data_IF_006286889282
#
_entry.id   IF_006286889282
#
_cell.length_a   1.000
_cell.length_b   1.000
_cell.length_c   1.000
_cell.angle_alpha   90.00
_cell.angle_beta   90.00
_cell.angle_gamma   90.00
#
_symmetry.space_group_name_H-M   'P 1'
#
loop_
_entity.id
_entity.type
_entity.pdbx_description
1 polymer ?
#
# COMPACT_ATOMS: atom_id res chain seq x y z
N UNK A 1 25.26 73.55 -23.13
CA UNK A 1 23.52 73.40 -22.51
C UNK A 1 23.32 72.42 -23.62
N UNK A 2 22.73 71.45 -22.33
CA UNK A 2 21.74 70.61 -23.78
C UNK A 2 19.98 70.74 -24.04
N UNK A 3 19.87 70.76 -25.10
CA UNK A 3 18.54 71.12 -25.47
C UNK A 3 17.28 69.80 -25.05
N UNK A 4 16.32 70.47 -24.42
CA UNK A 4 15.25 69.98 -23.23
C UNK A 4 14.33 69.49 -24.88
N UNK A 5 14.40 69.44 -26.21
CA UNK A 5 13.21 69.33 -26.64
C UNK A 5 12.92 67.67 -27.14
N UNK A 6 13.80 66.90 -27.06
CA UNK A 6 14.28 65.31 -27.42
C UNK A 6 13.54 64.55 -26.78
N UNK A 7 13.27 64.59 -25.16
CA UNK A 7 12.95 63.57 -24.28
C UNK A 7 11.41 63.91 -24.09
N UNK A 8 10.28 64.81 -24.44
CA UNK A 8 9.08 64.98 -24.49
C UNK A 8 8.43 63.77 -25.54
N UNK A 9 9.00 64.12 -26.34
CA UNK A 9 8.60 63.45 -27.63
C UNK A 9 8.84 61.77 -27.60
N UNK A 10 9.55 61.33 -27.01
CA UNK A 10 9.92 59.49 -26.81
C UNK A 10 8.62 59.50 -25.46
N UNK A 11 8.59 60.07 -24.60
CA UNK A 11 7.58 59.64 -23.70
C UNK A 11 5.94 59.36 -24.09
N UNK A 12 5.43 60.19 -24.87
CA UNK A 12 4.45 60.29 -25.78
C UNK A 12 4.26 59.42 -26.80
N UNK A 13 4.81 58.67 -27.13
CA UNK A 13 5.06 57.60 -28.13
C UNK A 13 4.98 56.31 -27.66
N UNK A 14 5.61 56.40 -26.34
CA UNK A 14 5.36 54.68 -25.60
C UNK A 14 4.16 54.71 -24.74
N UNK A 15 3.76 55.84 -24.52
CA UNK A 15 2.06 55.74 -23.53
C UNK A 15 0.80 55.04 -24.56
N UNK A 16 1.26 55.85 -25.89
CA UNK A 16 0.03 55.40 -26.98
C UNK A 16 0.49 54.26 -26.93
N UNK A 17 1.19 53.53 -27.23
CA UNK A 17 1.34 52.06 -27.40
C UNK A 17 1.02 50.81 -26.70
N UNK A 18 1.48 51.15 -24.89
CA UNK A 18 0.81 50.64 -24.04
C UNK A 18 -0.24 50.35 -23.92
N UNK A 19 -1.45 51.68 -24.36
CA UNK A 19 -2.74 51.70 -24.51
C UNK A 19 -3.41 50.59 -25.52
N UNK A 20 -2.77 50.89 -27.08
CA UNK A 20 -3.00 49.70 -27.63
C UNK A 20 -3.30 47.90 -27.30
N UNK A 21 -1.92 48.23 -26.46
CA UNK A 21 -2.19 46.77 -26.11
C UNK A 21 -2.56 45.83 -24.63
N UNK A 22 -3.13 46.90 -24.53
CA UNK A 22 -4.06 46.64 -23.21
C UNK A 22 -5.50 46.30 -23.98
N UNK A 23 -6.40 46.26 -24.76
CA UNK A 23 -7.69 46.14 -25.25
C UNK A 23 -7.40 44.64 -25.80
N UNK A 24 -6.65 44.09 -26.23
CA UNK A 24 -6.53 43.35 -27.35
C UNK A 24 -6.37 41.81 -26.19
N UNK A 25 -6.05 42.02 -24.76
CA UNK A 25 -6.22 40.60 -23.77
C UNK A 25 -7.57 40.81 -22.80
N UNK A 26 -8.71 41.51 -23.06
CA UNK A 26 -9.60 41.39 -22.85
C UNK A 26 -10.76 40.43 -23.59
N UNK A 27 -10.16 39.54 -24.59
CA UNK A 27 -11.45 38.39 -25.08
C UNK A 27 -10.80 37.31 -24.92
N UNK A 28 -10.69 37.16 -23.49
CA UNK A 28 -10.12 35.56 -22.97
C UNK A 28 -11.53 34.70 -23.20
N UNK A 29 -11.03 33.79 -23.73
CA UNK A 29 -12.19 32.61 -23.60
C UNK A 29 -12.19 32.31 -22.62
N UNK A 30 -13.70 32.26 -21.73
CA UNK A 30 -14.79 31.59 -21.21
C UNK A 30 -14.81 30.38 -21.47
N UNK A 31 -13.02 29.51 -21.24
CA UNK A 31 -13.49 28.30 -21.70
C UNK A 31 -14.33 27.49 -20.16
N UNK A 32 -15.91 27.46 -20.05
CA UNK A 32 -16.34 26.59 -18.83
C UNK A 32 -15.79 25.37 -18.61
N UNK A 33 -14.76 25.65 -17.16
CA UNK A 33 -14.07 24.33 -16.99
C UNK A 33 -15.32 23.40 -16.10
N UNK A 34 -15.71 22.89 -17.79
CA UNK A 34 -16.87 21.51 -17.71
C UNK A 34 -16.03 20.57 -16.17
N UNK A 35 -16.53 20.01 -15.25
CA UNK A 35 -15.84 19.30 -14.22
C UNK A 35 -15.71 18.16 -14.72
N UNK A 36 -14.68 17.75 -14.82
CA UNK A 36 -14.17 16.71 -15.75
C UNK A 36 -14.87 15.36 -14.57
N UNK A 37 -16.07 14.88 -15.40
CA UNK A 37 -16.98 14.07 -14.46
C UNK A 37 -16.20 12.75 -14.74
N UNK A 38 -15.55 12.51 -13.59
CA UNK A 38 -15.13 11.08 -12.97
C UNK A 38 -15.86 10.03 -13.59
N UNK A 39 -14.81 9.53 -15.16
CA UNK A 39 -15.68 8.39 -15.76
C UNK A 39 -15.53 7.46 -15.33
N UNK A 40 -16.93 6.68 -15.50
CA UNK A 40 -16.99 4.77 -15.31
C UNK A 40 -16.00 4.46 -15.36
N UNK A 41 -14.95 4.98 -16.45
CA UNK A 41 -13.70 3.80 -17.31
C UNK A 41 -13.11 4.20 -16.07
N UNK A 42 -12.97 5.14 -15.52
CA UNK A 42 -12.15 5.83 -14.34
C UNK A 42 -12.36 4.54 -12.89
N UNK A 43 -13.65 4.89 -12.91
CA UNK A 43 -13.95 3.43 -11.65
C UNK A 43 -13.39 2.30 -12.26
N UNK A 44 -13.91 1.82 -13.17
CA UNK A 44 -13.27 0.29 -14.20
C UNK A 44 -12.09 -0.08 -13.88
N UNK A 45 -11.32 0.79 -14.48
CA UNK A 45 -9.98 1.18 -13.99
C UNK A 45 -9.81 0.60 -12.92
N UNK A 46 -9.65 1.63 -11.51
CA UNK A 46 -9.73 1.37 -10.01
C UNK A 46 -9.89 -0.44 -9.74
N UNK A 47 -11.39 -0.08 -10.08
CA UNK A 47 -11.71 -2.02 -9.60
C UNK A 47 -10.99 -2.95 -10.17
N UNK A 48 -10.11 -2.56 -11.53
CA UNK A 48 -9.25 -4.12 -11.79
C UNK A 48 -8.34 -3.48 -11.33
N UNK A 49 -7.56 -2.54 -11.59
CA UNK A 49 -5.87 -2.48 -10.41
C UNK A 49 -6.50 -2.93 -9.03
N UNK A 50 -7.24 -2.89 -7.95
CA UNK A 50 -7.57 -3.48 -6.96
C UNK A 50 -7.27 -5.18 -7.00
N UNK A 51 -8.27 -5.57 -8.06
CA UNK A 51 -8.44 -7.33 -8.78
C UNK A 51 -6.95 -7.42 -8.70
N UNK A 52 -6.47 -7.09 -9.32
CA UNK A 52 -5.22 -7.27 -10.01
C UNK A 52 -4.25 -7.42 -8.73
N UNK A 53 -4.09 -6.51 -7.82
CA UNK A 53 -3.23 -5.89 -6.52
C UNK A 53 -3.61 -7.67 -5.38
N UNK A 54 -4.75 -8.03 -5.38
CA UNK A 54 -5.28 -9.39 -5.02
C UNK A 54 -4.68 -10.54 -5.49
N UNK A 55 -4.94 -10.35 -6.77
CA UNK A 55 -4.46 -11.80 -7.77
C UNK A 55 -2.27 -11.99 -7.12
N UNK A 56 -2.20 -11.07 -7.53
CA UNK A 56 -0.64 -10.48 -7.14
C UNK A 56 -0.10 -10.88 -5.64
N UNK A 57 -0.94 -10.10 -4.28
CA UNK A 57 -0.84 -10.76 -3.41
C UNK A 57 -0.90 -12.25 -2.86
N UNK A 58 -2.35 -13.14 -3.58
CA UNK A 58 -2.20 -14.25 -3.71
C UNK A 58 -1.13 -15.22 -4.33
N UNK A 59 -0.51 -14.79 -5.59
CA UNK A 59 0.18 -15.59 -6.02
C UNK A 59 2.05 -15.52 -5.36
N UNK A 60 2.28 -14.91 -4.46
CA UNK A 60 3.44 -14.39 -3.55
C UNK A 60 3.02 -15.15 -2.61
N UNK A 61 1.61 -14.92 -2.08
CA UNK A 61 1.78 -16.23 -0.56
C UNK A 61 1.49 -17.35 -1.01
N UNK A 62 1.16 -17.73 -2.30
CA UNK A 62 1.08 -19.22 -2.49
C UNK A 62 2.82 -20.05 -2.77
N UNK A 63 3.42 -19.21 -3.34
CA UNK A 63 4.97 -19.00 -3.67
C UNK A 63 5.58 -19.16 -2.48
N UNK A 64 5.17 -18.84 -1.42
CA UNK A 64 6.24 -18.86 -0.02
C UNK A 64 5.18 -19.86 0.58
N UNK A 65 3.96 -20.33 0.64
CA UNK A 65 4.11 -21.71 1.18
C UNK A 65 4.08 -22.40 0.72
N UNK A 66 4.52 -22.72 -0.87
CA UNK A 66 4.85 -24.13 -1.39
C UNK A 66 6.19 -24.39 -1.55
N UNK A 67 6.93 -23.29 -0.87
CA UNK A 67 8.06 -23.74 -0.73
C UNK A 67 8.75 -24.76 0.01
N UNK A 68 9.47 -25.26 0.34
CA UNK A 68 9.52 -26.60 1.05
C UNK A 68 10.17 -25.77 1.91
N UNK A 69 10.34 -26.52 3.26
CA UNK A 69 10.98 -26.09 4.56
C UNK A 69 11.41 -24.74 5.01
N UNK A 70 10.66 -23.91 3.90
CA UNK A 70 10.90 -22.55 4.16
C UNK A 70 9.31 -21.82 4.01
N UNK A 71 9.09 -22.25 4.48
CA UNK A 71 7.17 -21.47 4.32
C UNK A 71 6.75 -21.01 5.48
N UNK A 72 5.77 -19.85 5.73
CA UNK A 72 5.39 -19.78 7.21
C UNK A 72 4.62 -20.63 7.96
N UNK A 73 4.82 -21.02 9.02
CA UNK A 73 4.82 -21.91 9.76
C UNK A 73 2.61 -22.30 9.69
N UNK A 74 2.20 -23.17 9.81
CA UNK A 74 0.71 -22.87 9.43
C UNK A 74 0.29 -22.80 11.19
N UNK A 75 0.66 -23.42 11.95
CA UNK A 75 0.16 -23.00 13.42
C UNK A 75 0.17 -20.93 13.50
N UNK A 76 1.08 -20.45 13.14
CA UNK A 76 1.33 -19.20 12.82
C UNK A 76 -0.12 -18.76 11.87
N UNK A 77 -0.11 -18.65 11.05
CA UNK A 77 -1.24 -18.66 9.93
C UNK A 77 -2.51 -18.68 10.81
N UNK A 78 -2.74 -19.99 11.57
CA UNK A 78 -3.56 -20.45 12.07
C UNK A 78 -4.33 -19.52 13.16
N UNK A 79 -3.21 -18.77 14.34
CA UNK A 79 -3.45 -17.85 14.83
C UNK A 79 -3.76 -16.26 14.87
N UNK A 80 -3.01 -16.25 13.26
CA UNK A 80 -3.20 -14.61 13.03
C UNK A 80 -4.67 -14.15 12.90
N UNK A 81 -4.95 -12.81 13.42
CA UNK A 81 -5.61 -11.95 13.13
C UNK A 81 -5.60 -11.27 11.71
N UNK A 82 -4.52 -10.95 11.09
CA UNK A 82 -4.56 -10.55 9.53
C UNK A 82 -3.65 -10.62 8.89
N UNK A 83 -3.50 -11.23 7.73
CA UNK A 83 -2.31 -11.08 6.66
C UNK A 83 -2.42 -9.96 6.16
N UNK A 84 -0.97 -9.33 5.77
CA UNK A 84 -1.01 -8.52 4.77
C UNK A 84 0.32 -8.81 3.87
N UNK A 85 0.01 -8.43 2.43
CA UNK A 85 0.96 -8.98 1.69
C UNK A 85 1.31 -7.64 0.38
N UNK A 86 2.65 -7.41 0.00
CA UNK A 86 3.13 -6.26 -0.39
C UNK A 86 3.78 -6.20 -1.51
N UNK A 87 3.22 -6.89 -2.37
CA UNK A 87 4.60 -7.78 -4.07
C UNK A 87 5.20 -6.38 -4.58
N UNK A 88 6.24 -7.03 -4.87
CA UNK A 88 7.07 -5.81 -5.58
C UNK A 88 7.34 -4.31 -5.00
N UNK A 89 7.45 -4.15 -3.65
CA UNK A 89 8.40 -3.27 -3.20
C UNK A 89 9.28 -3.01 -3.66
N UNK A 90 9.89 -2.07 -4.32
CA UNK A 90 10.56 -1.39 -4.74
C UNK A 90 11.44 -0.46 -3.99
N UNK A 91 13.01 -0.95 -4.14
CA UNK A 91 14.17 -0.61 -3.29
C UNK A 91 14.50 0.67 -4.17
N UNK A 92 14.44 1.90 -4.31
CA UNK A 92 15.95 2.48 -5.19
C UNK A 92 16.73 3.36 -3.96
N UNK A 93 18.02 2.97 -3.86
CA UNK A 93 18.94 3.73 -3.17
C UNK A 93 20.41 3.52 -3.97
N UNK A 94 21.30 4.65 -3.30
CA UNK A 94 22.61 5.00 -3.72
C UNK A 94 23.29 5.41 -2.26
N UNK A 95 23.64 5.08 -1.62
CA UNK A 95 23.74 4.34 -0.35
C UNK A 95 22.53 5.06 1.19
N UNK A 96 21.51 6.04 0.56
CA UNK A 96 20.40 6.23 1.26
C UNK A 96 19.73 6.56 0.44
N UNK A 97 18.11 5.78 0.28
CA UNK A 97 17.13 5.50 -0.89
C UNK A 97 15.95 5.61 -0.10
N UNK A 98 14.48 4.97 -0.42
CA UNK A 98 13.64 4.88 -0.39
C UNK A 98 13.20 3.18 -0.88
N UNK A 99 12.24 2.87 -0.48
CA UNK A 99 11.57 1.88 -0.70
C UNK A 99 10.01 1.80 -0.48
N UNK A 100 9.30 1.33 -1.25
CA UNK A 100 7.55 1.45 -1.43
C UNK A 100 7.36 0.41 -1.97
N UNK A 101 5.58 -0.17 -1.88
CA UNK A 101 4.90 -0.69 -2.69
C UNK A 101 3.63 -0.73 -2.47
N UNK A 102 3.03 -0.97 -3.04
CA UNK A 102 1.14 -1.18 -2.85
C UNK A 102 0.78 -3.27 -2.19
N UNK A 103 0.14 -3.04 -1.26
CA UNK A 103 -0.20 -4.28 -0.30
C UNK A 103 -1.48 -4.48 -0.41
N UNK A 104 -2.09 -5.29 -0.32
CA UNK A 104 -3.48 -6.36 0.27
C UNK A 104 -3.10 -6.70 1.66
N UNK A 105 -4.30 -6.36 2.80
CA UNK A 105 -4.60 -6.36 3.63
C UNK A 105 -5.96 -7.74 3.91
N UNK A 106 -5.84 -8.53 4.86
CA UNK A 106 -7.41 -9.58 4.83
C UNK A 106 -7.55 -9.81 6.28
N UNK A 107 -8.35 -9.39 6.97
CA UNK A 107 -8.18 -9.74 8.60
C UNK A 107 -9.33 -11.25 8.29
N UNK A 108 -9.17 -11.60 10.03
CA UNK A 108 -9.63 -13.06 10.26
C UNK A 108 -11.21 -12.62 10.84
N UNK A 109 -12.13 -13.29 10.08
CA UNK A 109 -13.57 -12.85 11.36
C UNK A 109 -14.10 -14.53 11.26
N UNK A 110 -15.76 -14.37 11.62
CA UNK A 110 -15.92 -15.49 12.35
C UNK A 110 -16.57 -16.30 11.09
N UNK A 111 -16.37 -16.18 9.81
CA UNK A 111 -16.96 -16.84 8.58
C UNK A 111 -15.54 -17.33 7.93
N UNK A 112 -14.30 -17.09 8.19
CA UNK A 112 -13.06 -16.91 7.46
C UNK A 112 -11.69 -15.96 7.61
N UNK A 113 -11.78 -15.56 6.25
CA UNK A 113 -10.42 -14.32 5.45
C UNK A 113 -11.79 -13.42 5.03
N UNK A 114 -11.63 -12.28 5.87
CA UNK A 114 -12.32 -11.18 4.97
C UNK A 114 -11.83 -10.28 3.62
N UNK A 115 -12.81 -9.29 3.26
CA UNK A 115 -12.71 -8.93 1.81
C UNK A 115 -10.64 -7.97 1.94
N UNK A 116 -10.45 -8.42 0.69
CA UNK A 116 -9.14 -7.27 0.76
C UNK A 116 -9.65 -5.77 0.72
N UNK A 117 -8.51 -5.34 2.00
CA UNK A 117 -8.28 -3.72 2.09
C UNK A 117 -7.01 -3.61 1.37
N UNK A 118 -6.63 -2.50 1.04
CA UNK A 118 -5.46 -1.99 0.03
C UNK A 118 -4.97 -0.65 1.32
N UNK A 119 -3.57 -1.72 1.47
CA UNK A 119 -2.58 -0.33 2.15
C UNK A 119 -1.66 0.02 1.10
N UNK A 120 -0.38 1.03 1.40
CA UNK A 120 0.89 1.32 1.01
C UNK A 120 1.65 0.89 2.20
N UNK A 121 3.04 0.55 1.72
CA UNK A 121 4.11 0.58 2.60
C UNK A 121 5.32 1.26 1.92
N UNK A 122 6.07 2.02 2.77
CA UNK A 122 7.11 2.96 2.45
C UNK A 122 7.62 3.14 3.72
N UNK A 123 9.32 3.48 3.07
CA UNK A 123 9.96 3.66 4.12
C UNK A 123 11.52 4.01 3.45
N UNK A 124 12.37 4.32 4.50
CA UNK A 124 13.87 4.46 4.31
C UNK A 124 14.38 3.43 3.65
N UNK A 125 14.68 3.46 3.25
CA UNK A 125 16.74 2.13 2.57
C UNK A 125 17.48 2.21 2.68
N UNK A 126 18.31 2.23 3.12
CA UNK A 126 19.75 2.18 3.72
C UNK A 126 20.65 0.71 3.51
N UNK A 127 21.12 0.98 2.57
CA UNK A 127 22.03 -0.40 1.59
C UNK A 127 23.20 0.10 0.84
N UNK A 128 24.63 -0.48 1.33
CA UNK A 128 25.43 -0.13 -0.06
C UNK A 128 25.61 -1.17 -1.28
N UNK A 129 23.86 -1.22 -1.65
CA UNK A 129 23.68 -1.65 -3.11
C UNK A 129 23.24 0.04 -4.39
N UNK A 130 23.77 0.17 -5.25
CA UNK A 130 23.75 0.75 -6.10
C UNK A 130 22.75 0.44 -6.96
N UNK A 131 21.80 1.05 -7.11
CA UNK A 131 20.09 -0.13 -7.56
C UNK A 131 19.10 -0.25 -7.65
N UNK A 132 18.49 -0.61 -8.06
CA UNK A 132 16.86 -0.92 -8.15
C UNK A 132 16.59 -2.60 -7.93
N UNK A 133 15.73 -2.68 -6.39
CA UNK A 133 15.86 -4.11 -6.68
C UNK A 133 13.66 -4.21 -5.88
N UNK A 134 13.36 -5.37 -6.27
CA UNK A 134 12.00 -5.70 -5.81
C UNK A 134 12.02 -6.71 -5.00
N UNK A 135 11.05 -6.29 -3.97
CA UNK A 135 11.11 -7.28 -2.51
C UNK A 135 9.64 -7.79 -2.56
N UNK A 136 9.48 -8.58 -1.88
CA UNK A 136 7.64 -9.39 -1.66
C UNK A 136 8.15 -8.84 -0.37
N UNK A 137 7.09 -8.05 0.38
CA UNK A 137 7.04 -7.79 2.13
C UNK A 137 5.69 -9.02 2.53
N UNK A 138 5.77 -9.51 3.81
CA UNK A 138 4.64 -10.15 4.29
C UNK A 138 4.57 -9.84 5.98
N UNK A 139 3.24 -9.27 5.91
CA UNK A 139 3.29 -9.16 7.34
C UNK A 139 1.84 -9.75 8.36
N UNK A 140 2.68 -10.72 9.22
CA UNK A 140 1.45 -11.91 10.16
C UNK A 140 1.10 -10.97 11.57
N UNK A 141 0.05 -10.14 11.34
CA UNK A 141 -0.44 -9.77 12.09
C UNK A 141 -0.82 -10.57 13.55
N UNK A 142 -0.82 -10.51 14.73
CA UNK A 142 -0.78 -11.95 15.51
C UNK A 142 -1.73 -11.58 16.52
N UNK A 143 -2.42 -9.91 17.12
CA UNK A 143 -3.16 -10.00 17.74
C UNK A 143 -3.99 -8.83 17.80
N UNK A 144 -5.07 -8.33 18.53
CA UNK A 144 -5.62 -6.94 18.46
C UNK A 144 -5.21 -5.73 18.62
N UNK A 145 -3.86 -5.57 18.65
CA UNK A 145 -2.95 -4.19 19.23
C UNK A 145 -2.75 -4.20 17.62
N UNK A 146 -2.23 -4.98 16.83
CA UNK A 146 -1.70 -5.41 15.56
C UNK A 146 -3.07 -4.41 14.70
N UNK A 147 -3.81 -5.17 14.85
CA UNK A 147 -5.36 -4.72 14.01
C UNK A 147 -5.45 -3.43 14.39
N UNK A 148 -5.55 -2.77 15.75
CA UNK A 148 -5.94 -1.41 16.28
C UNK A 148 -4.85 -0.34 15.06
N UNK A 149 -3.56 -1.09 15.01
CA UNK A 149 -2.43 0.03 13.92
C UNK A 149 -2.69 0.03 12.71
N UNK A 150 -3.95 -1.02 11.71
CA UNK A 150 -4.31 -0.98 10.93
C UNK A 150 -5.26 0.24 10.43
N UNK A 151 -6.70 0.28 11.58
CA UNK A 151 -7.42 1.55 11.93
C UNK A 151 -6.67 2.99 11.53
N UNK A 152 -5.62 3.29 12.14
CA UNK A 152 -4.75 4.54 12.25
C UNK A 152 -4.71 4.70 10.49
N UNK A 153 -4.57 6.51 10.23
CA UNK A 153 -4.20 6.48 8.95
C UNK A 153 -2.57 6.62 8.40
N UNK A 154 -1.65 6.19 9.54
CA UNK A 154 -0.70 6.06 9.15
C UNK A 154 -0.06 5.31 10.30
N UNK A 155 0.79 4.03 10.60
CA UNK A 155 1.81 3.60 11.58
C UNK A 155 2.83 3.18 11.29
N UNK A 156 4.09 3.52 11.97
CA UNK A 156 5.20 2.98 11.68
C UNK A 156 5.61 1.34 12.25
N UNK A 157 6.55 0.37 11.92
CA UNK A 157 6.86 -1.03 12.10
C UNK A 157 7.95 -0.44 12.70
N UNK A 158 7.87 -1.16 14.05
CA UNK A 158 8.99 -1.09 15.06
C UNK A 158 9.14 0.34 16.17
N UNK A 159 7.98 1.12 15.82
CA UNK A 159 8.00 2.57 16.56
C UNK A 159 6.48 2.03 17.21
N UNK A 160 5.84 2.45 16.37
CA UNK A 160 4.22 2.23 16.64
C UNK A 160 3.68 0.67 16.99
N UNK A 161 4.07 -0.45 16.05
CA UNK A 161 3.98 -1.74 16.63
C UNK A 161 5.07 -2.29 16.78
N UNK A 162 4.62 -3.16 18.10
CA UNK A 162 6.07 -4.41 18.02
C UNK A 162 6.20 -5.36 16.37
N UNK A 163 7.47 -5.44 16.13
CA UNK A 163 7.83 -6.08 14.76
C UNK A 163 9.09 -7.32 15.31
N UNK A 164 8.76 -8.09 14.46
CA UNK A 164 9.87 -9.14 14.64
C UNK A 164 10.07 -10.20 13.60
N UNK A 165 11.46 -10.33 13.30
CA UNK A 165 11.63 -11.26 11.96
C UNK A 165 10.73 -12.76 12.30
N UNK A 166 9.48 -13.38 11.72
CA UNK A 166 9.30 -14.20 11.83
C UNK A 166 9.88 -15.82 11.57
N UNK A 167 9.32 -16.79 12.43
CA UNK A 167 10.04 -17.85 12.24
C UNK A 167 9.42 -18.42 10.66
N UNK A 168 10.14 -19.43 10.10
CA UNK A 168 10.01 -20.25 9.12
C UNK A 168 10.73 -21.89 9.23
N UNK A 169 10.30 -22.57 8.24
CA UNK A 169 10.10 -24.23 8.41
C UNK A 169 9.49 -24.39 9.32
N UNK A 170 10.90 -25.78 9.63
CA UNK A 170 10.37 -26.00 11.20
C UNK A 170 11.21 -25.56 12.17
N UNK A 171 11.86 -24.82 12.28
CA UNK A 171 12.78 -23.93 12.98
C UNK A 171 11.33 -23.05 14.13
N UNK A 172 10.51 -23.16 13.90
CA UNK A 172 8.87 -22.16 14.34
C UNK A 172 9.06 -22.59 15.97
N UNK A 173 9.64 -23.97 16.51
CA UNK A 173 9.61 -24.22 17.97
C UNK A 173 10.32 -23.63 18.56
N UNK A 174 11.36 -22.88 18.34
CA UNK A 174 12.47 -22.04 18.98
C UNK A 174 11.62 -20.89 19.65
N UNK A 175 10.41 -20.10 20.57
CA UNK A 175 10.34 -19.14 20.45
C UNK A 175 11.58 -18.14 21.55
N UNK A 176 12.04 -17.04 20.63
CA UNK A 176 12.87 -15.80 20.99
C UNK A 176 12.19 -15.02 22.32
N UNK A 177 12.15 -14.39 23.05
CA UNK A 177 11.56 -13.41 23.26
C UNK A 177 11.15 -12.59 22.77
N UNK A 178 11.39 -12.02 22.08
CA UNK A 178 10.95 -11.12 20.49
C UNK A 178 10.15 -11.82 19.68
N UNK A 179 9.89 -13.32 19.86
CA UNK A 179 8.76 -13.87 18.84
C UNK A 179 7.44 -13.58 19.80
N UNK A 180 7.28 -13.87 21.36
CA UNK A 180 6.64 -14.17 21.99
C UNK A 180 5.93 -12.70 22.32
N UNK A 181 6.81 -11.29 21.92
CA UNK A 181 6.56 -9.92 22.15
C UNK A 181 5.57 -9.25 21.06
N UNK A 182 5.94 -10.28 19.88
CA UNK A 182 5.70 -9.59 18.47
C UNK A 182 4.59 -9.59 18.45
N UNK A 183 3.84 -8.08 18.17
CA UNK A 183 2.57 -7.56 17.54
C UNK A 183 2.15 -8.22 16.09
N UNK A 184 3.62 -7.94 15.58
CA UNK A 184 3.78 -8.61 13.90
C UNK A 184 4.54 -9.09 13.47
N UNK A 185 4.79 -9.89 12.90
CA UNK A 185 5.96 -10.87 11.93
C UNK A 185 5.65 -11.06 10.75
N UNK A 186 6.92 -10.19 10.50
CA UNK A 186 7.44 -10.04 9.11
C UNK A 186 8.80 -11.11 8.64
N UNK A 187 8.34 -10.76 7.23
CA UNK A 187 9.03 -11.94 6.08
C UNK A 187 9.13 -10.74 5.25
N UNK A 188 10.71 -11.25 4.00
CA UNK A 188 10.73 -10.90 3.11
C UNK A 188 11.20 -11.71 1.99
N UNK A 189 10.57 -12.31 0.66
CA UNK A 189 11.11 -12.44 0.06
C UNK A 189 11.91 -11.61 -1.63
N UNK A 190 13.47 -11.88 -1.65
CA UNK A 190 13.95 -11.19 -2.63
C UNK A 190 14.54 -12.10 -3.86
N UNK A 191 14.99 -12.22 -4.51
CA UNK A 191 15.33 -13.04 -5.55
C UNK A 191 15.42 -14.11 -5.12
N UNK A 192 14.33 -14.93 -5.24
CA UNK A 192 13.44 -16.25 -4.47
C UNK A 192 14.37 -17.05 -3.20
N UNK A 193 14.74 -15.55 -2.14
CA UNK A 193 14.97 -15.69 -1.07
C UNK A 193 14.03 -15.68 -0.35
N UNK A 194 13.56 -16.86 0.99
CA UNK A 194 12.42 -16.30 1.83
C UNK A 194 13.12 -16.37 2.99
N UNK A 195 12.70 -15.21 3.96
CA UNK A 195 13.40 -15.20 5.20
C UNK A 195 12.42 -14.20 6.26
N UNK A 196 12.64 -14.41 7.46
CA UNK A 196 11.79 -13.50 8.41
C UNK A 196 12.91 -12.86 8.77
N UNK A 197 12.57 -10.84 8.75
CA UNK A 197 13.46 -9.66 8.49
C UNK A 197 12.89 -9.09 9.69
N UNK A 198 13.23 -8.24 10.07
CA UNK A 198 13.29 -7.22 11.14
C UNK A 198 12.84 -6.24 9.83
N UNK A 199 11.42 -5.46 10.11
CA UNK A 199 11.03 -4.47 8.85
C UNK A 199 11.42 -2.99 9.45
N UNK A 200 12.28 -2.44 10.64
CA UNK A 200 11.52 -1.14 11.28
C UNK A 200 11.69 -0.03 10.40
N UNK A 201 10.72 0.75 10.97
CA UNK A 201 10.92 2.29 9.89
C UNK A 201 10.20 1.83 9.10
N UNK A 202 9.68 1.10 8.34
CA UNK A 202 8.30 0.20 7.52
C UNK A 202 7.17 1.41 8.02
N UNK A 203 6.65 2.33 7.35
CA UNK A 203 5.41 3.17 7.91
C UNK A 203 4.26 2.74 6.80
N UNK A 204 2.93 2.19 6.89
CA UNK A 204 1.82 1.61 6.53
C UNK A 204 1.19 2.56 6.72
N UNK A 205 0.21 2.75 5.40
CA UNK A 205 -0.63 3.68 5.41
C UNK A 205 -1.91 2.79 4.69
N UNK A 206 -3.66 3.59 4.35
CA UNK A 206 -4.09 3.17 3.35
C UNK A 206 -4.06 3.66 2.55
N UNK A 207 -4.86 2.33 1.59
CA UNK A 207 -4.88 3.18 -0.15
C UNK A 207 -6.33 3.54 0.00
N UNK A 208 -6.98 4.55 0.52
CA UNK A 208 -8.30 4.69 0.53
C UNK A 208 -8.97 5.48 -0.88
N UNK A 209 -7.98 6.02 -1.62
CA UNK A 209 -8.63 6.16 -2.91
C UNK A 209 -9.30 4.73 -3.66
N UNK A 210 -8.35 3.63 -3.17
CA UNK A 210 -8.45 2.38 -3.88
C UNK A 210 -9.75 1.42 -3.18
N UNK A 211 -9.79 1.78 -1.82
CA UNK A 211 -10.95 1.40 -1.13
C UNK A 211 -12.11 1.77 -1.47
N UNK A 212 -12.60 2.79 -1.36
CA UNK A 212 -13.20 3.95 -1.74
C UNK A 212 -13.86 3.30 -3.18
N UNK A 213 -12.89 3.48 -4.34
CA UNK A 213 -13.27 3.02 -5.38
C UNK A 213 -14.01 1.92 -5.73
N UNK A 214 -13.23 0.98 -4.83
CA UNK A 214 -14.31 -0.38 -4.72
C UNK A 214 -15.38 -0.45 -3.79
N UNK A 215 -15.23 0.15 -2.44
CA UNK A 215 -16.14 -0.21 -1.83
C UNK A 215 -17.00 0.77 -1.46
N UNK A 216 -16.86 2.02 -1.52
CA UNK A 216 -17.50 3.02 -1.24
C UNK A 216 -17.46 3.51 0.39
N UNK A 217 -15.98 3.12 0.99
CA UNK A 217 -15.79 2.18 2.49
C UNK A 217 -14.25 3.32 2.46
N UNK A 218 -13.90 3.88 3.95
CA UNK A 218 -12.13 3.96 3.63
C UNK A 218 -11.58 2.63 4.27
N UNK A 219 -10.37 2.49 4.82
CA UNK A 219 -9.86 1.16 5.45
C UNK A 219 -10.52 1.02 6.71
N UNK A 220 -10.47 1.91 7.43
CA UNK A 220 -10.71 2.66 8.93
C UNK A 220 -12.70 1.43 8.93
N UNK A 221 -12.71 2.28 8.24
CA UNK A 221 -14.47 1.35 8.27
C UNK A 221 -14.98 -0.10 7.62
N UNK A 222 -13.82 0.13 7.05
CA UNK A 222 -13.51 -1.38 6.16
C UNK A 222 -13.17 -2.54 7.49
N UNK A 223 -12.35 -2.05 8.17
CA UNK A 223 -12.13 -3.14 9.58
C UNK A 223 -12.64 -3.01 10.33
N UNK A 224 -13.13 -1.72 10.83
CA UNK A 224 -14.33 -1.92 11.93
C UNK A 224 -15.49 -2.47 11.50
N UNK A 225 -15.50 -3.24 10.23
CA UNK A 225 -17.01 -3.67 9.83
C UNK A 225 -17.28 -5.51 9.74
N UNK A 226 -16.80 -5.93 10.77
CA UNK A 226 -16.92 -7.18 10.99
C UNK A 226 -17.34 -8.68 10.36
N UNK A 227 -19.10 -7.78 9.95
CA UNK A 227 -19.72 -8.64 9.46
C UNK A 227 -20.14 -8.44 7.88
N UNK A 228 -19.58 -8.00 6.88
CA UNK A 228 -19.12 -7.86 5.95
C UNK A 228 -19.51 -8.83 4.97
N UNK A 229 -20.37 -8.93 3.72
CA UNK A 229 -20.58 -9.83 2.73
C UNK A 229 -19.75 -9.17 1.44
N UNK A 230 -18.37 -9.96 0.69
CA UNK A 230 -17.79 -9.02 0.30
C UNK A 230 -18.72 -8.88 -1.60
N UNK A 231 -18.08 -7.87 -1.81
CA UNK A 231 -18.55 -7.92 -3.26
C UNK A 231 -18.28 -8.92 -4.70
N UNK A 232 -19.16 -9.69 -5.04
CA UNK A 232 -19.36 -10.65 -5.97
C UNK A 232 -17.76 -10.72 -6.98
N UNK A 233 -17.15 -10.08 -6.54
CA UNK A 233 -15.71 -9.80 -7.80
C UNK A 233 -14.58 -11.19 -7.42
N UNK A 234 -14.78 -12.16 -8.18
CA UNK A 234 -14.23 -13.16 -8.21
C UNK A 234 -12.64 -12.94 -7.86
N UNK A 235 -11.96 -12.38 -8.65
CA UNK A 235 -10.97 -11.93 -8.49
C UNK A 235 -10.07 -11.00 -7.28
N UNK A 236 -10.84 -10.16 -7.24
CA UNK A 236 -10.86 -9.37 -5.72
C UNK A 236 -10.41 -10.59 -4.29
N UNK A 237 -11.10 -11.34 -4.19
CA UNK A 237 -11.21 -12.70 -3.10
C UNK A 237 -10.05 -13.30 -3.61
N UNK A 238 -8.98 -13.30 -4.79
CA UNK A 238 -8.12 -14.44 -4.97
C UNK A 238 -7.11 -14.16 -3.27
N UNK A 239 -6.97 -13.04 -3.03
CA UNK A 239 -6.09 -13.28 -1.61
C UNK A 239 -6.49 -13.56 -0.81
N UNK A 240 -7.55 -13.59 -0.17
CA UNK A 240 -8.55 -14.00 1.14
C UNK A 240 -8.95 -15.76 0.68
N UNK A 241 -8.87 -16.15 -0.44
CA UNK A 241 -9.14 -17.85 -0.64
C UNK A 241 -7.72 -18.30 -0.82
N UNK A 242 -6.31 -17.69 -0.79
CA UNK A 242 -5.36 -17.90 -1.10
C UNK A 242 -4.59 -18.36 0.77
N UNK A 243 -5.24 -17.17 1.46
CA UNK A 243 -4.66 -17.65 2.47
C UNK A 243 -5.64 -18.84 3.59
N UNK A 244 -7.15 -18.73 2.83
CA UNK A 244 -7.69 -19.80 3.65
C UNK A 244 -7.48 -21.34 3.70
N UNK A 245 -6.62 -21.57 2.00
CA UNK A 245 -6.27 -23.09 1.29
C UNK A 245 -5.41 -23.13 2.77
N UNK A 246 -4.44 -22.12 3.30
CA UNK A 246 -3.39 -22.79 4.16
C UNK A 246 -3.70 -22.40 5.79
N UNK A 247 -4.32 -21.52 5.95
CA UNK A 247 -5.06 -21.28 7.41
C UNK A 247 -6.35 -21.77 7.61
N UNK A 248 -6.73 -23.15 6.82
CA UNK A 248 -7.60 -23.36 7.46
C UNK A 248 -7.58 -23.84 9.08
N UNK A 249 -8.09 -24.19 10.09
CA UNK A 249 -8.66 -24.67 10.78
C UNK A 249 -8.90 -25.84 10.46
N UNK A 250 -8.46 -27.44 10.35
CA UNK A 250 -9.08 -28.62 10.39
C UNK A 250 -10.36 -28.68 11.01
N UNK A 251 -11.46 -28.34 10.44
CA UNK A 251 -12.59 -28.87 10.78
C UNK A 251 -12.76 -30.15 11.42
N UNK A 252 -12.74 -30.56 12.61
CA UNK A 252 -13.40 -31.50 13.38
C UNK A 252 -14.64 -32.22 12.71
N UNK A 253 -14.34 -33.06 11.63
CA UNK A 253 -15.44 -34.21 10.74
C UNK A 253 -15.35 -34.99 12.52
N UNK A 254 -16.77 -34.71 12.72
CA UNK A 254 -17.33 -35.62 13.46
C UNK A 254 -18.67 -36.33 12.46
#
# INVERSE_FOLDING_TARGET
MPNPSGEKVAFVTLEKRMRILAVVVAFGCFVPATPLARSADDHDARVNEAAEQSVKAAKVFDQIMQTPDKAIPRDLLKRAKAIAVFPHVVKAAFVVGAEGGRGVVSCRTNAGWGEPVFFRAAGPSIGPQIGASATDIILVLMNDDAIAHLMKDRFELGADAAVAGGPVGREAGAGTDALMHAEILSYSRSRGLFAGVNLKGIVIEPEDDLNRAVYNKSAHELLGDAQRQPPDTGSLLAFPQAISRYAATSGTGH
#
